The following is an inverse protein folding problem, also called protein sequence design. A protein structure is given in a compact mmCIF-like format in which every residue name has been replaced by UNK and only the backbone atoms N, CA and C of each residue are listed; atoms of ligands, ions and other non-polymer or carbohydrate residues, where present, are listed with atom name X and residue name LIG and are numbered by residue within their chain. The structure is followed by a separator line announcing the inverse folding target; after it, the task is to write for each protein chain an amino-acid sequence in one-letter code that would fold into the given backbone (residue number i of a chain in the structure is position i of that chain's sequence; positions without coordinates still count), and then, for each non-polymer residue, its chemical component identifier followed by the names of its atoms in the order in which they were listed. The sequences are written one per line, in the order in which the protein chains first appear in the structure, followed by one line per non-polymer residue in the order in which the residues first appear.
data_IF_894410079015
#
_entry.id   IF_894410079015
#
_cell.length_a   1.000
_cell.length_b   1.000
_cell.length_c   1.000
_cell.angle_alpha   90.00
_cell.angle_beta   90.00
_cell.angle_gamma   90.00
#
_symmetry.space_group_name_H-M   'P 1'
#
loop_
_entity.id
_entity.type
_entity.pdbx_description
1 polymer ?
#
# COMPACT_ATOMS: atom_id res chain seq x y z
N UNK A 1 11.69 -5.58 -8.39
CA UNK A 1 10.58 -6.08 -7.03
C UNK A 1 9.73 -6.18 -8.34
N UNK A 2 8.61 -7.34 -8.00
CA UNK A 2 7.13 -7.45 -8.08
C UNK A 2 6.36 -6.39 -7.03
N UNK A 3 6.35 -5.06 -7.66
CA UNK A 3 5.14 -4.42 -6.89
C UNK A 3 3.71 -4.58 -7.19
N UNK A 4 3.21 -5.41 -6.57
CA UNK A 4 1.64 -5.17 -6.51
C UNK A 4 0.94 -4.07 -7.04
N UNK A 5 -0.23 -4.21 -7.68
CA UNK A 5 -0.85 -2.64 -7.84
C UNK A 5 -2.09 -3.02 -7.62
N UNK A 6 -2.69 -2.06 -7.08
CA UNK A 6 -4.30 -2.00 -7.16
C UNK A 6 -4.83 -0.67 -6.96
N UNK A 7 -5.81 -0.13 -8.30
CA UNK A 7 -5.69 1.62 -7.22
C UNK A 7 -7.71 0.79 -7.00
N UNK A 8 -8.29 2.20 -6.05
CA UNK A 8 -9.05 1.81 -5.37
C UNK A 8 -10.02 2.91 -5.21
N UNK A 9 -10.55 3.12 -5.63
CA UNK A 9 -11.84 4.37 -5.19
C UNK A 9 -12.71 4.19 -3.85
N UNK A 10 -11.96 5.11 -2.79
CA UNK A 10 -13.28 5.08 -2.12
C UNK A 10 -13.82 6.53 -2.03
N UNK A 11 -14.73 7.01 -1.82
CA UNK A 11 -15.69 7.78 -1.94
C UNK A 11 -15.51 8.94 -2.45
N UNK A 12 -14.76 9.01 -3.91
CA UNK A 12 -14.09 10.26 -4.66
C UNK A 12 -13.05 10.35 -4.69
N UNK A 13 -12.34 9.68 -3.90
CA UNK A 13 -10.88 9.61 -3.60
C UNK A 13 -10.46 8.51 -4.01
N UNK A 14 -9.57 8.52 -5.43
CA UNK A 14 -8.63 7.26 -5.69
C UNK A 14 -7.42 7.21 -5.15
N UNK A 15 -7.17 6.22 -4.20
CA UNK A 15 -5.90 5.38 -3.94
C UNK A 15 -5.37 4.63 -4.99
N UNK A 16 -4.73 4.96 -4.83
CA UNK A 16 -3.21 3.97 -5.73
C UNK A 16 -2.45 3.35 -4.58
N UNK A 17 -2.57 2.12 -4.53
CA UNK A 17 -2.23 1.00 -3.81
C UNK A 17 -1.01 0.05 -4.04
N UNK A 18 0.10 0.43 -3.73
CA UNK A 18 1.52 -0.23 -4.05
C UNK A 18 1.98 -1.01 -3.06
N UNK A 19 1.79 -2.37 -3.21
CA UNK A 19 2.30 -3.43 -1.90
C UNK A 19 3.00 -4.72 -2.34
N UNK A 20 4.03 -4.99 -1.51
CA UNK A 20 4.49 -6.26 -1.66
C UNK A 20 5.89 -6.36 -0.62
N UNK A 21 6.81 -7.89 -0.95
CA UNK A 21 7.48 -8.05 -0.03
C UNK A 21 8.87 -7.42 -0.86
N UNK A 22 9.69 -6.42 0.07
CA UNK A 22 11.45 -6.16 -0.64
C UNK A 22 11.97 -6.88 -0.19
N UNK A 23 12.82 -7.52 -1.19
CA UNK A 23 13.94 -8.42 -1.12
C UNK A 23 15.18 -7.63 -0.38
N UNK A 24 15.54 -6.18 -0.57
CA UNK A 24 16.64 -5.49 -0.35
C UNK A 24 16.57 -5.56 1.29
N UNK A 25 15.47 -4.67 1.27
CA UNK A 25 15.09 -4.92 3.19
C UNK A 25 14.74 -5.56 4.07
N UNK A 26 14.17 -6.51 3.20
CA UNK A 26 13.84 -7.70 3.69
C UNK A 26 12.21 -7.23 4.83
N UNK A 27 11.49 -6.85 4.17
CA UNK A 27 10.29 -5.99 4.67
C UNK A 27 9.30 -6.13 3.97
N UNK A 28 7.80 -6.39 4.51
CA UNK A 28 6.61 -6.11 3.79
C UNK A 28 6.38 -4.48 3.39
N UNK A 29 5.83 -4.53 2.77
CA UNK A 29 5.67 -3.06 2.33
C UNK A 29 3.71 -2.57 1.28
N UNK A 30 3.62 -1.74 1.91
CA UNK A 30 2.30 -0.51 1.50
C UNK A 30 2.51 0.57 1.54
N UNK A 31 2.61 1.38 -0.04
CA UNK A 31 2.63 2.65 -0.42
C UNK A 31 1.19 2.92 -1.00
N UNK A 32 0.66 3.83 -0.52
CA UNK A 32 -0.74 4.33 -0.41
C UNK A 32 -0.63 6.29 -1.30
N UNK A 33 -0.51 5.98 -2.09
CA UNK A 33 -0.77 7.48 -3.71
C UNK A 33 -1.85 7.78 -3.89
N UNK A 34 -2.40 8.96 -3.13
CA UNK A 34 -3.42 9.74 -3.54
C UNK A 34 -3.73 10.29 -4.52
N UNK A 35 -4.73 10.02 -5.98
CA UNK A 35 -4.54 10.45 -6.73
C UNK A 35 -5.36 11.87 -6.85
N UNK A 36 -4.49 12.93 -7.44
CA UNK A 36 -5.32 14.41 -7.40
C UNK A 36 -5.26 15.46 -5.77
N UNK A 37 -4.42 14.93 -4.83
CA UNK A 37 -3.72 15.66 -3.70
C UNK A 37 -2.08 15.13 -4.03
N UNK A 38 -1.58 16.86 -4.16
CA UNK A 38 -0.38 16.92 -3.60
C UNK A 38 0.07 17.41 -2.12
N UNK A 39 0.66 16.14 -1.66
CA UNK A 39 1.44 16.10 -0.66
C UNK A 39 0.64 14.92 0.21
N UNK A 40 -0.36 13.49 0.19
CA UNK A 40 -0.44 12.42 1.29
C UNK A 40 0.15 11.26 0.20
N UNK A 41 1.26 10.88 0.22
CA UNK A 41 1.79 9.84 0.01
C UNK A 41 2.12 8.92 1.76
N UNK A 42 1.57 7.45 1.88
CA UNK A 42 1.55 7.00 2.94
C UNK A 42 2.37 5.54 2.67
N UNK A 43 3.24 5.39 3.25
CA UNK A 43 3.95 4.61 3.04
C UNK A 43 4.50 3.78 4.13
N UNK A 44 4.12 2.63 4.68
CA UNK A 44 3.88 2.00 5.77
C UNK A 44 4.62 0.51 5.28
N UNK A 45 6.00 0.07 6.34
CA UNK A 45 6.76 -0.90 6.35
C UNK A 45 6.39 -2.20 7.66
N UNK A 46 6.29 -3.36 7.20
CA UNK A 46 5.80 -3.79 8.09
C UNK A 46 7.07 -5.31 8.15
N UNK A 47 7.40 -5.44 9.76
CA UNK A 47 8.35 -6.97 9.94
C UNK A 47 7.53 -8.16 10.05
N UNK A 48 6.23 -8.25 10.07
CA UNK A 48 5.20 -9.39 10.31
C UNK A 48 4.20 -9.67 8.88
N UNK A 49 4.46 -10.38 8.14
CA UNK A 49 3.51 -10.47 7.06
C UNK A 49 2.13 -10.79 7.34
N UNK A 50 1.76 -11.59 8.61
CA UNK A 50 0.52 -10.91 9.41
C UNK A 50 -0.18 -9.73 9.51
N UNK A 51 0.44 -8.79 10.11
CA UNK A 51 0.56 -7.16 10.44
C UNK A 51 0.31 -6.72 8.92
N UNK A 52 0.80 -7.30 8.07
CA UNK A 52 0.79 -6.68 6.17
C UNK A 52 -0.34 -7.15 6.00
N UNK A 53 -0.72 -8.28 6.22
CA UNK A 53 -2.10 -8.95 5.43
C UNK A 53 -3.75 -8.26 6.55
N UNK A 54 -3.31 -8.13 7.53
CA UNK A 54 -4.43 -7.27 7.96
C UNK A 54 -4.75 -5.92 7.44
N UNK A 55 -3.63 -5.39 7.21
CA UNK A 55 -3.36 -3.80 6.89
C UNK A 55 -3.77 -3.47 5.36
N UNK A 56 -3.47 -4.34 4.94
CA UNK A 56 -3.51 -4.59 2.93
C UNK A 56 -4.74 -4.53 3.15
N UNK A 57 -5.48 -5.50 3.64
CA UNK A 57 -7.57 -5.74 3.56
C UNK A 57 -8.24 -4.62 3.36
N UNK A 58 -7.87 -3.75 4.52
CA UNK A 58 -8.61 -2.31 4.95
C UNK A 58 -8.45 -1.86 3.50
N UNK A 59 -7.12 -1.23 2.59
CA UNK A 59 -6.91 -0.88 2.06
C UNK A 59 -7.41 -1.30 0.50
N UNK A 60 -7.56 -2.95 0.47
CA UNK A 60 -8.22 -3.36 -1.06
C UNK A 60 -9.83 -3.60 -0.52
N UNK A 61 -10.18 -3.44 0.34
CA UNK A 61 -11.91 -3.63 0.79
C UNK A 61 -12.48 -2.53 0.62
#
# INVERSE_FOLDING_TARGET
MPRNFRSVNKKSVQLDVFYGWDVDVKQWFIDVKMTGFTGGNLIQWFNSESNYKKVLKNFLV
#
